data_IF_338438900268
#
_entry.id   IF_338438900268
#
_cell.length_a   1.000
_cell.length_b   1.000
_cell.length_c   1.000
_cell.angle_alpha   90.00
_cell.angle_beta   90.00
_cell.angle_gamma   90.00
#
_symmetry.space_group_name_H-M   'P 1'
#
loop_
_entity.id
_entity.type
_entity.pdbx_description
1 polymer ?
#
# COMPACT_ATOMS: atom_id res chain seq x y z
N UNK A 1 -9.60 -4.91 16.87
CA UNK A 1 -9.07 -4.36 15.75
C UNK A 1 -9.21 -4.34 14.26
N UNK A 2 -9.42 -2.90 13.50
CA UNK A 2 -10.03 -3.12 12.38
C UNK A 2 -8.56 -2.37 11.53
N UNK A 3 -7.99 -3.41 10.29
CA UNK A 3 -7.11 -3.01 9.35
C UNK A 3 -7.58 -2.54 7.95
N UNK A 4 -7.44 -1.67 7.58
CA UNK A 4 -7.89 -1.30 6.48
C UNK A 4 -6.55 -1.09 5.25
N UNK A 5 -6.29 -2.39 4.25
CA UNK A 5 -5.96 -1.92 3.56
C UNK A 5 -6.12 -1.16 2.27
N UNK A 6 -5.71 -0.02 1.69
CA UNK A 6 -5.76 0.75 0.69
C UNK A 6 -4.97 0.71 -0.41
N UNK A 7 -4.92 1.18 -1.48
CA UNK A 7 -4.05 1.12 -3.09
C UNK A 7 -4.44 0.74 -4.28
N UNK A 8 -4.06 0.34 -4.62
CA UNK A 8 -4.00 -0.08 -6.04
C UNK A 8 -4.52 -1.83 -6.88
N UNK A 9 -3.97 -2.22 -7.69
CA UNK A 9 -3.84 -3.81 -8.33
C UNK A 9 -3.43 -4.56 -7.39
N UNK A 10 -1.74 -3.84 -7.04
CA UNK A 10 -1.38 -4.99 -5.61
C UNK A 10 -1.61 -5.17 -4.53
N UNK A 11 -2.73 -4.06 -3.90
CA UNK A 11 -3.82 -4.27 -3.08
C UNK A 11 -4.76 -5.43 -3.17
N UNK A 12 -5.88 -4.89 -4.42
CA UNK A 12 -6.96 -5.36 -5.12
C UNK A 12 -6.79 -6.51 -5.41
N UNK A 13 -5.87 -7.08 -5.92
CA UNK A 13 -5.31 -8.85 -6.45
C UNK A 13 -6.44 -9.20 -6.75
N UNK A 14 -7.18 -9.06 -7.19
CA UNK A 14 -8.70 -9.85 -7.57
C UNK A 14 -9.42 -10.03 -6.79
N UNK A 15 -9.61 -8.56 -5.89
CA UNK A 15 -10.43 -9.59 -5.11
C UNK A 15 -12.08 -9.31 -5.33
N UNK A 16 -13.42 -10.25 -4.69
CA UNK A 16 -14.52 -9.44 -5.27
C UNK A 16 -14.47 -8.21 -4.28
N UNK A 17 -14.67 -7.36 -5.19
CA UNK A 17 -15.38 -5.69 -4.88
C UNK A 17 -16.88 -5.33 -4.24
N UNK A 18 -17.50 -6.18 -4.20
CA UNK A 18 -18.44 -6.81 -3.91
C UNK A 18 -18.66 -6.87 -2.01
N UNK A 19 -17.97 -7.39 -1.47
CA UNK A 19 -17.30 -7.81 -0.50
C UNK A 19 -15.66 -7.08 0.16
N UNK A 20 -16.05 -6.17 0.68
CA UNK A 20 -14.56 -5.55 1.79
C UNK A 20 -13.88 -6.56 2.44
N UNK A 21 -14.72 -7.97 3.09
CA UNK A 21 -13.60 -8.61 3.38
C UNK A 21 -12.53 -9.84 2.56
N UNK A 22 -12.97 -9.87 1.21
CA UNK A 22 -12.31 -10.80 0.56
C UNK A 22 -11.15 -9.78 0.13
N UNK A 23 -10.16 -10.57 0.72
CA UNK A 23 -8.87 -9.90 0.58
C UNK A 23 -7.96 -10.37 -0.64
N UNK A 24 -8.85 -10.80 -1.81
CA UNK A 24 -8.25 -11.46 -3.04
C UNK A 24 -7.21 -12.57 -2.94
N UNK A 25 -6.16 -12.74 -3.87
CA UNK A 25 -4.75 -13.32 -3.66
C UNK A 25 -3.54 -12.54 -3.42
N UNK A 26 -3.53 -10.93 -2.86
CA UNK A 26 -2.76 -10.17 -3.03
C UNK A 26 -1.85 -10.61 -1.44
N UNK A 27 -1.18 -9.37 -0.99
CA UNK A 27 -0.60 -9.38 -0.29
C UNK A 27 -1.34 -9.09 1.34
N UNK A 28 -2.87 -8.67 1.07
CA UNK A 28 -3.33 -8.41 2.29
C UNK A 28 -3.98 -10.01 2.77
N UNK A 29 -3.94 -10.80 2.09
CA UNK A 29 -4.52 -12.22 2.16
C UNK A 29 -3.22 -12.84 3.28
N UNK A 30 -2.01 -12.87 2.74
CA UNK A 30 -0.97 -13.01 3.44
C UNK A 30 -0.91 -12.36 4.97
N UNK A 31 -0.71 -11.24 4.73
CA UNK A 31 -0.62 -10.27 5.53
C UNK A 31 -1.93 -10.60 7.29
N UNK A 32 -2.75 -10.81 6.78
CA UNK A 32 -3.90 -11.15 7.27
C UNK A 32 -4.03 -12.50 8.61
N UNK A 33 -3.73 -13.18 7.48
CA UNK A 33 -3.67 -14.74 8.16
C UNK A 33 -2.05 -14.45 9.11
N UNK A 34 -0.99 -14.15 8.42
CA UNK A 34 0.05 -13.96 9.63
C UNK A 34 -0.18 -13.41 10.62
N UNK A 35 -1.09 -12.36 10.75
CA UNK A 35 -1.04 -10.94 11.85
C UNK A 35 -2.22 -11.92 12.71
N UNK A 36 -3.00 -12.58 12.46
CA UNK A 36 -3.94 -13.85 12.88
C UNK A 36 -3.09 -14.87 13.99
N UNK A 37 -2.36 -15.37 12.81
CA UNK A 37 -1.25 -16.53 13.61
C UNK A 37 -0.34 -16.05 14.92
N UNK A 38 -0.33 -14.83 14.54
CA UNK A 38 0.52 -14.00 15.72
C UNK A 38 0.87 -13.23 16.99
N UNK A 39 -0.91 -13.20 16.64
CA UNK A 39 -1.67 -12.57 17.80
C UNK A 39 -3.21 -13.05 18.09
N UNK A 40 -3.29 -14.22 18.45
CA UNK A 40 -4.18 -15.16 18.36
C UNK A 40 -5.37 -14.65 19.84
N UNK A 41 -5.27 -13.67 20.63
CA UNK A 41 -5.78 -13.34 21.28
C UNK A 41 -6.49 -11.99 20.64
N UNK A 42 -6.07 -11.64 19.67
CA UNK A 42 -6.90 -10.58 19.02
C UNK A 42 -7.34 -10.50 18.11
N UNK A 43 -9.06 -10.12 18.36
CA UNK A 43 -10.23 -10.31 17.36
C UNK A 43 -9.58 -9.29 16.23
N UNK A 44 -9.79 -9.66 14.85
CA UNK A 44 -9.48 -8.73 13.82
C UNK A 44 -9.98 -8.78 12.80
N UNK A 45 -10.49 -7.59 12.46
CA UNK A 45 -11.48 -6.98 10.97
C UNK A 45 -10.49 -6.43 10.26
N UNK A 46 -9.89 -7.28 8.94
CA UNK A 46 -9.66 -7.00 7.81
C UNK A 46 -10.45 -6.38 6.57
N UNK A 47 -10.39 -5.86 6.40
CA UNK A 47 -10.79 -4.68 5.25
C UNK A 47 -9.79 -3.83 3.98
N UNK A 48 -10.50 -4.79 3.09
CA UNK A 48 -9.26 -4.27 1.30
C UNK A 48 -10.12 -3.68 0.50
N UNK A 49 -9.85 -2.30 0.25
CA UNK A 49 -11.03 -1.23 -0.89
C UNK A 49 -9.56 -1.09 -1.62
N UNK A 50 -8.64 -1.71 -2.43
CA UNK A 50 -7.90 -1.65 -3.63
C UNK A 50 -8.60 -1.43 -4.55
N UNK A 51 -8.41 -0.89 -5.45
CA UNK A 51 -8.56 -0.97 -6.92
C UNK A 51 -7.53 -1.18 -7.52
N UNK A 52 -7.82 -1.64 -8.72
CA UNK A 52 -6.84 -2.01 -9.92
C UNK A 52 -6.79 -0.75 -10.61
N UNK A 53 -5.47 -0.02 -11.09
CA UNK A 53 -5.53 1.12 -11.99
C UNK A 53 -5.64 2.26 -11.06
N UNK A 54 -6.24 2.39 -9.79
CA UNK A 54 -6.06 3.70 -8.90
C UNK A 54 -4.74 4.43 -9.10
N UNK A 55 -4.69 5.56 -9.33
CA UNK A 55 -4.17 6.44 -9.04
C UNK A 55 -4.17 7.50 -7.35
N UNK A 56 -3.52 8.33 -7.20
CA UNK A 56 -4.05 8.72 -6.12
C UNK A 56 -4.84 9.63 -6.29
N UNK A 57 -5.72 10.54 -7.06
CA UNK A 57 -6.81 11.48 -7.33
C UNK A 57 -7.71 10.18 -7.04
N UNK A 58 -7.64 9.18 -7.18
CA UNK A 58 -8.49 8.01 -6.83
C UNK A 58 -8.98 8.20 -5.49
N UNK A 59 -7.92 8.03 -5.18
CA UNK A 59 -8.21 7.62 -3.32
C UNK A 59 -9.41 8.81 -2.87
N UNK A 60 -8.69 9.95 -3.13
CA UNK A 60 -8.80 11.38 -2.98
C UNK A 60 -10.88 11.56 -3.58
N UNK A 61 -11.09 11.03 -4.26
CA UNK A 61 -12.23 10.93 -4.81
C UNK A 61 -13.20 9.87 -3.64
N UNK A 62 -12.37 9.30 -3.47
CA UNK A 62 -13.20 7.86 -2.32
C UNK A 62 -13.10 8.43 -1.11
N UNK A 63 -12.56 9.66 -0.37
CA UNK A 63 -12.12 9.58 0.79
C UNK A 63 -13.13 9.38 2.25
N UNK A 64 -14.41 9.32 1.91
CA UNK A 64 -15.61 9.54 2.74
C UNK A 64 -15.86 7.90 2.93
N UNK A 65 -16.00 7.46 1.50
CA UNK A 65 -16.41 6.20 1.87
C UNK A 65 -15.57 5.16 1.99
N UNK A 66 -14.33 5.53 2.25
CA UNK A 66 -13.17 3.94 1.75
C UNK A 66 -12.28 4.50 3.02
N UNK A 67 -12.16 5.78 3.74
CA UNK A 67 -11.50 6.18 4.83
C UNK A 67 -12.63 6.61 6.14
N UNK A 68 -13.60 7.33 5.69
CA UNK A 68 -14.62 8.25 6.67
C UNK A 68 -14.70 6.71 7.75
N UNK A 69 -16.01 6.85 6.52
CA UNK A 69 -17.28 5.51 7.13
C UNK A 69 -16.31 4.18 7.32
N UNK A 70 -14.97 4.27 7.30
CA UNK A 70 -14.68 2.66 7.81
C UNK A 70 -14.06 2.84 9.08
N UNK A 71 -13.90 4.03 9.47
CA UNK A 71 -13.12 4.34 10.56
C UNK A 71 -12.37 3.06 11.26
N UNK A 72 -11.09 2.96 10.66
CA UNK A 72 -10.10 1.91 10.88
C UNK A 72 -9.39 2.21 12.06
N UNK A 73 -8.98 0.81 12.97
CA UNK A 73 -7.45 1.35 13.65
C UNK A 73 -6.38 1.38 13.16
N UNK A 74 -6.20 0.83 12.23
CA UNK A 74 -4.79 0.97 11.13
C UNK A 74 -5.24 1.33 9.83
N UNK A 75 -5.03 2.16 9.41
CA UNK A 75 -4.82 2.67 8.02
C UNK A 75 -3.06 2.30 7.06
N UNK A 76 -3.88 1.14 5.57
CA UNK A 76 -2.30 0.96 5.08
C UNK A 76 -2.53 1.80 3.96
N UNK A 77 -2.05 2.57 3.54
CA UNK A 77 -1.58 3.01 1.90
C UNK A 77 -0.28 2.71 1.33
N UNK A 78 -0.62 2.16 0.09
CA UNK A 78 0.22 2.31 -0.78
C UNK A 78 -0.10 2.01 -2.39
N UNK A 79 0.11 3.59 -2.89
CA UNK A 79 -0.37 3.82 -4.13
C UNK A 79 1.14 4.92 -4.74
N UNK A 80 0.90 5.10 -5.98
CA UNK A 80 1.86 5.87 -6.73
C UNK A 80 1.80 5.25 -7.95
N UNK A 81 2.36 3.80 -8.26
CA UNK A 81 2.97 3.31 -9.20
C UNK A 81 2.13 3.19 -10.98
N UNK A 82 0.73 3.72 -10.66
CA UNK A 82 -0.27 4.04 -11.75
C UNK A 82 -0.35 5.52 -11.89
N UNK A 83 -0.04 6.19 -11.17
CA UNK A 83 0.63 7.81 -11.35
C UNK A 83 1.40 8.31 -12.21
N UNK A 84 2.49 6.96 -12.45
CA UNK A 84 3.44 6.82 -12.89
C UNK A 84 3.20 6.06 -14.65
N UNK A 85 2.75 4.53 -14.38
CA UNK A 85 2.65 3.71 -15.44
C UNK A 85 1.47 4.70 -16.06
N UNK A 86 0.14 4.93 -15.88
CA UNK A 86 -0.75 5.54 -16.67
C UNK A 86 -0.45 6.89 -17.80
N UNK A 87 0.58 7.94 -17.08
CA UNK A 87 1.73 8.57 -17.76
C UNK A 87 2.13 8.15 -19.38
N UNK A 88 2.80 6.83 -19.43
CA UNK A 88 3.47 6.33 -20.30
C UNK A 88 2.55 5.20 -20.97
N UNK A 89 1.62 4.50 -20.22
CA UNK A 89 0.70 3.80 -21.20
C UNK A 89 -0.68 4.51 -21.82
N UNK A 90 -0.95 5.66 -21.03
CA UNK A 90 -2.49 6.22 -21.50
C UNK A 90 -2.04 7.90 -21.79
N UNK A 91 -1.17 7.95 -21.81
CA UNK A 91 -0.41 9.92 -21.77
C UNK A 91 -1.61 10.35 -20.76
N UNK A 92 -1.69 9.91 -19.61
CA UNK A 92 -2.47 10.54 -18.39
C UNK A 92 -1.11 11.10 -17.26
N UNK A 93 -0.74 12.45 -17.41
CA UNK A 93 0.20 12.89 -16.30
C UNK A 93 -0.36 13.32 -14.99
N UNK A 94 -0.04 12.92 -13.94
CA UNK A 94 0.26 13.45 -12.48
C UNK A 94 1.12 13.90 -11.95
N UNK A 95 1.44 15.04 -12.59
CA UNK A 95 2.44 15.92 -11.65
C UNK A 95 3.08 15.80 -10.49
N UNK A 96 4.65 15.90 -10.04
CA UNK A 96 4.81 15.70 -8.94
C UNK A 96 3.95 16.40 -7.66
N UNK A 97 3.90 17.84 -8.03
CA UNK A 97 2.56 18.75 -7.04
C UNK A 97 1.35 17.76 -7.18
N UNK A 98 0.73 17.60 -8.34
CA UNK A 98 -0.82 16.87 -8.23
C UNK A 98 -0.55 15.90 -7.02
N UNK A 99 0.31 15.32 -7.31
CA UNK A 99 0.57 13.78 -6.36
C UNK A 99 0.73 14.26 -5.14
N UNK A 100 1.48 15.04 -4.42
CA UNK A 100 1.75 15.55 -3.42
C UNK A 100 0.32 16.17 -2.97
N UNK A 101 -0.10 17.20 -3.36
CA UNK A 101 -1.40 17.69 -3.12
C UNK A 101 -2.45 16.56 -2.91
N UNK A 102 -3.10 15.26 -3.62
CA UNK A 102 -3.53 14.85 -3.51
C UNK A 102 -3.37 13.78 -2.37
N UNK A 103 -1.91 13.09 -2.22
CA UNK A 103 -1.57 11.87 -1.23
C UNK A 103 -1.97 12.71 0.11
N UNK A 104 -0.99 14.37 0.27
CA UNK A 104 -1.46 15.01 1.45
C UNK A 104 -3.41 14.90 1.87
N UNK A 105 -4.20 15.40 0.62
CA UNK A 105 -5.73 15.19 1.10
C UNK A 105 -5.57 14.25 1.79
N UNK A 106 -5.69 13.05 1.52
CA UNK A 106 -5.88 11.82 1.91
C UNK A 106 -5.27 11.45 3.25
N UNK A 107 -4.21 11.80 3.69
CA UNK A 107 -3.56 11.77 4.81
C UNK A 107 -4.07 12.62 5.95
N UNK A 108 -4.76 13.93 5.29
CA UNK A 108 -4.93 15.26 6.33
C UNK A 108 -6.62 14.32 6.50
N UNK A 109 -7.27 13.94 5.85
CA UNK A 109 -8.59 13.30 5.86
C UNK A 109 -8.33 12.13 7.11
N UNK A 110 -8.02 11.14 6.82
CA UNK A 110 -7.43 10.29 7.93
C UNK A 110 -7.13 11.19 8.95
N UNK A 111 -6.17 11.75 9.31
CA UNK A 111 -5.46 12.23 10.52
C UNK A 111 -6.52 12.84 10.96
N UNK A 112 -7.88 13.70 10.32
CA UNK A 112 -8.54 15.17 11.32
C UNK A 112 -9.80 14.03 11.44
N UNK A 113 -10.50 13.29 10.75
CA UNK A 113 -11.35 12.36 11.24
C UNK A 113 -11.63 11.08 11.07
N UNK A 114 -10.46 10.88 11.18
CA UNK A 114 -10.48 9.06 11.75
C UNK A 114 -9.67 9.20 12.83
N UNK A 115 -9.51 8.09 13.74
CA UNK A 115 -8.41 7.67 15.09
C UNK A 115 -7.39 7.24 14.38
N UNK A 116 -7.10 6.46 12.99
CA UNK A 116 -6.74 5.43 12.63
C UNK A 116 -5.12 6.01 12.65
N UNK A 117 -4.52 4.81 13.08
CA UNK A 117 -2.66 4.78 13.14
C UNK A 117 -2.24 4.70 11.34
N UNK A 118 -1.14 5.47 10.71
CA UNK A 118 -1.50 5.46 9.46
C UNK A 118 0.27 4.81 9.20
N UNK A 119 0.29 3.39 8.53
CA UNK A 119 1.43 2.84 7.64
C UNK A 119 1.26 3.31 6.45
N UNK A 120 2.23 3.97 6.34
CA UNK A 120 2.33 4.43 4.81
C UNK A 120 3.61 3.45 4.22
N UNK A 121 2.92 2.99 2.79
CA UNK A 121 3.86 1.87 2.16
C UNK A 121 4.26 1.82 0.66
N UNK A 122 5.76 2.44 0.41
CA UNK A 122 6.25 2.95 -0.49
C UNK A 122 5.79 2.15 -2.07
N UNK A 123 5.36 2.43 -3.17
CA UNK A 123 5.09 1.71 -4.14
C UNK A 123 6.84 1.43 -4.94
N UNK A 124 6.42 0.31 -5.41
CA UNK A 124 7.69 -0.63 -6.10
C UNK A 124 7.50 -0.31 -7.44
N UNK A 125 9.17 -0.29 -8.02
CA UNK A 125 8.93 -1.24 -9.74
C UNK A 125 10.16 -2.27 -9.17
N UNK A 126 9.88 -3.25 -9.26
CA UNK A 126 11.48 -4.84 -9.88
C UNK A 126 11.77 -4.50 -10.81
N UNK A 127 13.14 -4.38 -11.10
CA UNK A 127 13.70 -4.29 -12.27
C UNK A 127 13.24 -5.44 -13.34
N UNK A 128 13.01 -5.28 -14.76
CA UNK A 128 12.83 -5.59 -15.83
C UNK A 128 13.60 -5.55 -16.62
N UNK A 129 13.60 -7.07 -17.51
CA UNK A 129 14.13 -6.54 -18.87
C UNK A 129 14.50 -5.87 -19.62
N UNK A 130 12.39 -5.06 -19.82
CA UNK A 130 12.34 -4.06 -20.59
C UNK A 130 12.75 -2.75 -20.33
N UNK A 131 13.84 -2.46 -21.43
CA UNK A 131 14.21 -1.12 -21.30
C UNK A 131 13.25 0.22 -21.37
N UNK A 132 11.90 0.26 -22.23
CA UNK A 132 10.71 0.76 -21.78
C UNK A 132 10.73 1.27 -20.57
N UNK A 133 10.88 0.60 -19.33
CA UNK A 133 10.43 0.92 -17.86
C UNK A 133 11.47 1.58 -17.14
N UNK A 134 12.69 1.42 -17.84
CA UNK A 134 13.14 2.23 -17.13
C UNK A 134 13.35 3.84 -17.02
N UNK A 135 12.57 4.14 -18.21
CA UNK A 135 11.67 5.78 -17.65
C UNK A 135 10.65 6.26 -16.19
N UNK A 136 9.83 4.84 -16.51
CA UNK A 136 9.29 4.35 -15.17
C UNK A 136 9.64 4.55 -13.87
N UNK A 137 11.23 4.15 -13.61
CA UNK A 137 12.12 3.86 -12.29
C UNK A 137 12.36 5.30 -12.04
N UNK A 138 12.52 6.75 -13.15
CA UNK A 138 12.74 7.52 -12.49
C UNK A 138 12.02 8.62 -12.17
N UNK A 139 10.56 8.30 -12.66
CA UNK A 139 9.26 8.86 -12.48
C UNK A 139 9.00 8.27 -11.07
N UNK A 140 9.08 7.17 -10.90
CA UNK A 140 8.48 6.30 -9.46
C UNK A 140 9.69 7.00 -8.21
N UNK A 141 11.09 6.81 -8.81
CA UNK A 141 11.69 7.65 -7.45
C UNK A 141 11.38 9.24 -7.21
N UNK A 142 11.23 10.22 -7.60
CA UNK A 142 10.45 11.33 -7.59
C UNK A 142 9.42 11.15 -6.59
N UNK A 143 8.44 10.55 -7.02
CA UNK A 143 7.03 10.28 -6.11
C UNK A 143 7.53 9.12 -4.93
N UNK A 144 8.36 8.80 -4.55
CA UNK A 144 9.20 7.81 -3.85
C UNK A 144 9.35 8.78 -2.79
N UNK A 145 10.62 9.87 -3.37
CA UNK A 145 10.96 11.10 -2.80
C UNK A 145 9.88 11.52 -2.04
N UNK A 146 8.35 12.35 -2.57
CA UNK A 146 7.64 12.87 -1.97
C UNK A 146 6.98 11.89 -0.97
N UNK A 147 6.94 11.12 -1.25
CA UNK A 147 6.34 9.97 0.34
C UNK A 147 7.02 10.27 1.22
N UNK A 148 8.75 9.99 1.09
CA UNK A 148 9.54 9.92 2.27
C UNK A 148 9.09 11.62 2.94
N UNK A 149 9.11 12.14 2.21
CA UNK A 149 8.91 13.71 2.71
C UNK A 149 7.47 13.30 4.02
N UNK A 150 6.55 13.22 3.37
CA UNK A 150 5.21 13.26 3.67
C UNK A 150 5.11 12.17 5.23
N UNK A 151 6.28 10.97 5.39
CA UNK A 151 6.55 10.15 6.10
C UNK A 151 6.59 10.62 7.61
N UNK A 152 7.41 11.72 7.18
CA UNK A 152 7.93 12.69 8.39
C UNK A 152 6.79 13.75 8.75
N UNK A 153 5.78 13.65 8.51
CA UNK A 153 4.54 14.36 8.73
C UNK A 153 3.25 13.72 9.36
N UNK A 154 2.87 12.28 8.45
CA UNK A 154 2.05 11.60 9.02
C UNK A 154 1.88 10.15 9.30
N UNK A 155 2.73 9.37 9.10
CA UNK A 155 3.12 8.44 9.33
C UNK A 155 3.58 7.61 10.55
N UNK A 156 2.43 7.12 11.15
CA UNK A 156 2.78 6.47 12.50
C UNK A 156 4.01 5.34 12.19
N UNK A 157 3.95 4.33 10.92
CA UNK A 157 5.11 3.70 10.35
C UNK A 157 5.04 3.88 9.32
N UNK A 158 6.23 3.17 8.40
CA UNK A 158 6.95 3.69 6.75
C UNK A 158 7.28 1.99 6.76
N UNK A 159 7.09 1.44 5.40
CA UNK A 159 7.48 0.42 4.89
C UNK A 159 8.10 0.68 3.78
N UNK A 160 9.41 0.81 3.83
CA UNK A 160 10.42 1.05 2.43
C UNK A 160 10.24 0.04 1.78
N UNK A 161 9.32 -0.45 0.62
CA UNK A 161 8.86 -1.66 0.12
C UNK A 161 9.53 -2.03 -1.01
N UNK A 162 9.77 -1.09 -1.82
CA UNK A 162 11.03 -0.98 -3.16
C UNK A 162 12.01 -1.58 -2.58
N UNK A 163 13.02 -0.97 -1.05
CA UNK A 163 14.08 -1.08 -1.27
C UNK A 163 14.07 -2.81 -0.40
N UNK A 164 12.89 -2.86 0.36
CA UNK A 164 12.81 -4.78 1.09
C UNK A 164 12.59 -5.65 -0.61
N UNK A 165 11.98 -5.04 -1.36
CA UNK A 165 11.91 -6.36 -2.17
C UNK A 165 12.91 -6.20 -3.42
N UNK A 166 13.77 -5.37 -3.93
CA UNK A 166 15.01 -5.45 -4.20
C UNK A 166 15.79 -6.13 -3.55
N UNK A 167 16.20 -5.96 -2.27
CA UNK A 167 16.86 -7.00 -1.61
C UNK A 167 16.64 -8.35 -1.24
N UNK A 168 15.21 -8.68 -1.32
CA UNK A 168 15.02 -10.22 -1.03
C UNK A 168 15.24 -10.94 -2.58
N UNK A 169 14.76 -9.57 -3.81
CA UNK A 169 15.06 -10.48 -5.20
C UNK A 169 16.20 -10.73 -5.35
N UNK A 170 17.06 -9.83 -5.38
CA UNK A 170 18.94 -9.41 -5.63
C UNK A 170 18.87 -9.88 -7.10
N UNK A 171 19.07 -11.23 -7.60
CA UNK A 171 19.30 -11.79 -8.86
C UNK A 171 18.06 -12.33 -9.76
N UNK A 172 17.05 -12.52 -8.42
CA UNK A 172 15.58 -13.09 -9.75
C UNK A 172 14.39 -12.29 -8.64
N UNK A 173 14.48 -10.70 -9.75
CA UNK A 173 12.89 -10.00 -9.43
C UNK A 173 12.11 -10.60 -10.20
N UNK A 174 12.00 -11.21 -11.18
CA UNK A 174 11.29 -11.92 -11.77
C UNK A 174 10.25 -13.05 -11.19
N UNK A 175 11.02 -13.49 -10.06
CA UNK A 175 10.43 -14.71 -9.21
C UNK A 175 9.49 -13.94 -8.21
N UNK A 176 9.81 -12.97 -8.12
CA UNK A 176 8.27 -11.72 -7.44
C UNK A 176 7.94 -11.04 -8.00
N UNK A 177 8.02 -10.72 -9.05
CA UNK A 177 7.15 -9.82 -10.17
C UNK A 177 7.25 -10.05 -11.21
N UNK A 178 6.67 -10.52 -12.43
CA UNK A 178 6.91 -10.62 -13.87
C UNK A 178 7.53 -9.64 -14.74
N UNK A 179 6.42 -9.20 -14.22
CA UNK A 179 6.36 -7.53 -15.06
C UNK A 179 6.69 -6.29 -14.13
N UNK A 180 7.50 -6.67 -13.06
CA UNK A 180 8.16 -5.97 -12.14
C UNK A 180 7.07 -4.89 -10.92
N UNK A 181 5.60 -5.13 -11.23
CA UNK A 181 4.55 -3.98 -10.45
C UNK A 181 4.09 -5.54 -9.94
N UNK A 182 3.33 -6.57 -10.50
CA UNK A 182 2.71 -7.20 -10.20
C UNK A 182 2.92 -7.93 -9.06
N UNK A 183 3.00 -8.69 -8.08
CA UNK A 183 3.40 -9.42 -7.57
C UNK A 183 3.29 -11.02 -7.55
N UNK A 184 4.31 -11.96 -8.08
CA UNK A 184 3.63 -13.36 -7.92
C UNK A 184 3.22 -14.06 -6.17
N UNK A 185 2.30 -15.06 -6.74
CA UNK A 185 2.37 -15.48 -5.16
C UNK A 185 3.54 -15.41 -3.96
N UNK A 186 4.76 -15.65 -4.78
CA UNK A 186 5.86 -15.78 -3.76
C UNK A 186 6.02 -14.25 -3.17
N UNK A 187 6.26 -13.33 -4.50
CA UNK A 187 6.26 -11.90 -4.21
C UNK A 187 5.11 -11.17 -2.91
N UNK A 188 3.85 -11.84 -2.95
CA UNK A 188 3.01 -11.37 -2.50
C UNK A 188 2.92 -12.16 -0.71
N UNK A 189 3.75 -12.96 -0.58
CA UNK A 189 4.12 -13.55 0.60
C UNK A 189 4.98 -13.08 1.38
N UNK A 190 6.17 -12.25 -0.01
CA UNK A 190 7.41 -11.44 0.98
C UNK A 190 7.15 -10.66 1.06
N UNK A 191 5.81 -9.95 0.71
CA UNK A 191 5.27 -8.11 0.70
C UNK A 191 4.61 -8.33 2.09
N UNK A 192 3.46 -9.59 2.33
CA UNK A 192 2.91 -10.50 3.95
C UNK A 192 3.63 -10.02 5.11
N UNK A 193 4.86 -10.63 4.77
CA UNK A 193 5.57 -10.81 5.68
C UNK A 193 6.71 -9.50 6.31
N UNK A 194 6.72 -8.53 5.34
CA UNK A 194 7.39 -7.15 5.37
C UNK A 194 6.21 -6.32 6.01
N UNK A 195 4.79 -6.37 5.86
CA UNK A 195 3.61 -5.75 6.24
C UNK A 195 3.41 -6.23 7.86
N UNK A 196 3.91 -7.53 8.10
CA UNK A 196 3.51 -8.12 9.82
C UNK A 196 4.68 -7.37 10.38
N UNK A 197 5.58 -7.51 9.74
CA UNK A 197 6.96 -6.82 10.57
C UNK A 197 6.69 -5.15 10.89
N UNK A 198 6.45 -4.71 9.72
CA UNK A 198 5.92 -3.24 9.84
C UNK A 198 5.03 -2.67 10.91
N UNK A 199 3.84 -3.63 10.70
CA UNK A 199 2.31 -3.24 11.73
C UNK A 199 2.37 -3.81 12.74
N UNK A 200 3.30 -4.36 13.20
CA UNK A 200 3.54 -5.44 14.70
C UNK A 200 3.87 -3.76 15.62
N UNK A 201 4.16 -2.93 16.00
CA UNK A 201 4.41 -1.81 16.82
C UNK A 201 3.07 -0.94 17.08
N UNK A 202 2.03 -1.11 15.86
CA UNK A 202 0.86 -0.39 16.03
C UNK A 202 0.16 -1.20 16.55
N UNK A 203 0.06 -2.68 16.48
CA UNK A 203 -1.23 -3.68 17.23
C UNK A 203 -0.46 -3.27 18.46
N UNK A 204 0.90 -3.85 18.70
CA UNK A 204 1.26 -3.70 20.23
C UNK A 204 0.62 -2.39 20.85
N UNK A 205 0.92 -1.47 20.33
CA UNK A 205 0.38 0.01 21.20
C UNK A 205 -0.85 0.14 21.01
N UNK A 206 -1.64 -0.48 20.27
CA UNK A 206 -3.12 -0.47 20.14
C UNK A 206 -3.96 -1.12 21.16
N UNK A 207 -3.12 -2.82 20.87
CA UNK A 207 -3.44 -3.54 22.08
C UNK A 207 -3.06 -3.31 23.70
N UNK A 208 -2.47 -2.38 23.78
CA UNK A 208 -2.08 -1.59 25.22
C UNK A 208 -3.06 -0.66 25.25
N UNK A 209 -3.48 -0.24 25.09
CA UNK A 209 -4.86 1.55 25.10
C UNK A 209 -5.94 0.73 25.37
N UNK A 210 -6.34 -0.34 24.96
CA UNK A 210 -7.92 -0.80 25.10
C UNK A 210 -7.62 -2.06 26.32
N UNK A 211 -6.65 -1.96 27.09
CA UNK A 211 -6.09 -2.29 28.50
C UNK A 211 -6.83 -1.24 29.75
#
# INVERSE_FOLDING_TARGET
MKILFQGDSVTDAGRDRSNPADLGEGYPKFASAMIQDSYPDTEFEFVDLGIGGNRTEHLVARLESDFIEIQPDIVSIMIGINDVWHHYSHGIETTDEQFEKNYRAVLDAVKSLTNARILMIQPFLLETVDPAKQVLCEELARKQQIISRLVEEYADVYLPLDEVLHTEADEEPAYYSADGVHPTPDGACCIGEAYLRAVAPLIELLSKEDR
#
